data_IF_262168419122
#
_entry.id   IF_262168419122
#
_cell.length_a   1.000
_cell.length_b   1.000
_cell.length_c   1.000
_cell.angle_alpha   90.00
_cell.angle_beta   90.00
_cell.angle_gamma   90.00
#
_symmetry.space_group_name_H-M   'P 1'
#
loop_
_entity.id
_entity.type
_entity.pdbx_description
1 polymer ?
#
# COMPACT_ATOMS: atom_id res chain seq x y z
N UNK A 1 -1.75 20.30 -1.45
CA UNK A 1 -0.50 20.33 -0.83
C UNK A 1 -1.16 20.27 0.63
N UNK A 2 -0.24 19.63 1.53
CA UNK A 2 -0.96 18.89 3.10
C UNK A 2 0.24 19.63 3.18
N UNK A 3 -0.32 20.25 4.97
CA UNK A 3 -0.05 20.67 6.21
C UNK A 3 0.80 18.94 6.68
N UNK A 4 2.04 19.57 7.09
CA UNK A 4 2.51 17.80 7.99
C UNK A 4 1.67 17.34 8.52
N UNK A 5 1.04 18.07 9.54
CA UNK A 5 0.04 17.66 10.66
C UNK A 5 -0.96 17.11 10.17
N UNK A 6 -1.70 17.45 9.07
CA UNK A 6 -3.02 17.31 8.45
C UNK A 6 -2.69 15.88 8.01
N UNK A 7 -1.48 15.69 6.90
CA UNK A 7 -1.52 14.62 6.77
C UNK A 7 -0.81 13.06 7.01
N UNK A 8 -0.60 13.64 8.13
CA UNK A 8 -0.12 12.87 9.18
C UNK A 8 -1.16 11.78 9.97
N UNK A 9 -2.96 12.43 9.76
CA UNK A 9 -3.58 11.79 10.51
C UNK A 9 -4.21 10.10 8.90
N UNK A 10 -2.93 10.65 7.88
CA UNK A 10 -3.97 9.54 7.12
C UNK A 10 -2.75 8.54 6.77
N UNK A 11 -1.62 8.90 7.42
CA UNK A 11 -0.29 7.72 7.34
C UNK A 11 -0.48 6.45 8.70
N UNK A 12 -0.45 5.50 8.28
CA UNK A 12 -0.74 4.31 9.11
C UNK A 12 0.63 3.92 9.20
N UNK A 13 1.02 4.35 10.54
CA UNK A 13 2.53 2.80 11.07
C UNK A 13 3.58 4.01 10.26
N UNK A 14 3.25 5.60 9.42
CA UNK A 14 4.06 6.33 8.37
C UNK A 14 4.32 5.24 7.32
N UNK A 15 3.78 3.76 7.31
CA UNK A 15 4.38 3.38 5.66
C UNK A 15 3.01 3.78 4.71
N UNK A 16 1.56 3.17 5.03
CA UNK A 16 0.78 3.03 4.08
C UNK A 16 0.27 4.38 4.60
N UNK A 17 -0.51 4.76 3.21
CA UNK A 17 -1.08 5.90 3.22
C UNK A 17 -2.83 5.54 2.94
N UNK A 18 -3.84 6.39 3.98
CA UNK A 18 -5.28 6.29 3.84
C UNK A 18 -6.40 7.68 3.43
N UNK A 19 -5.92 7.79 2.63
CA UNK A 19 -6.61 9.13 2.24
C UNK A 19 -7.89 9.53 0.97
N UNK A 20 -9.27 9.25 1.57
CA UNK A 20 -10.04 8.67 0.57
C UNK A 20 -10.90 10.12 -0.07
N UNK A 21 -10.37 11.51 0.59
CA UNK A 21 -10.57 12.28 -0.43
C UNK A 21 -9.37 13.18 -1.35
N UNK A 22 -8.12 12.12 -1.65
CA UNK A 22 -6.94 12.68 -1.62
C UNK A 22 -7.21 11.67 -2.95
N UNK A 23 -7.39 12.69 -4.40
CA UNK A 23 -7.23 11.18 -6.17
C UNK A 23 -6.38 11.05 -5.94
N UNK A 24 -4.97 11.08 -5.56
CA UNK A 24 -3.72 10.05 -6.08
C UNK A 24 -3.85 9.20 -5.78
N UNK A 25 -3.10 8.29 -7.10
CA UNK A 25 -3.02 6.98 -6.30
C UNK A 25 -1.69 6.84 -6.24
N UNK A 26 -1.07 7.08 -5.99
CA UNK A 26 0.65 7.01 -5.46
C UNK A 26 1.70 7.97 -5.40
N UNK A 27 1.69 8.15 -4.32
CA UNK A 27 2.59 9.01 -3.59
C UNK A 27 4.09 9.16 -2.87
N UNK A 28 4.95 9.20 -3.00
CA UNK A 28 5.98 9.37 -2.48
C UNK A 28 5.92 8.92 -0.77
N UNK A 29 6.80 7.43 -0.37
CA UNK A 29 6.88 7.44 1.01
C UNK A 29 7.22 8.30 2.00
N UNK A 30 6.73 8.51 3.02
CA UNK A 30 6.89 9.38 3.96
C UNK A 30 8.19 9.12 4.27
N UNK A 31 8.46 7.74 5.10
CA UNK A 31 9.83 7.30 5.17
C UNK A 31 10.30 6.24 3.74
N UNK A 32 11.61 6.13 4.45
CA UNK A 32 12.34 5.18 3.27
C UNK A 32 12.25 6.28 1.35
N UNK A 33 12.77 4.95 0.48
CA UNK A 33 12.66 5.27 -0.77
C UNK A 33 11.16 4.66 -1.47
N UNK A 34 10.95 5.57 -2.67
CA UNK A 34 9.90 5.09 -3.27
C UNK A 34 8.75 5.06 -3.44
N UNK A 35 7.64 4.89 -3.29
CA UNK A 35 6.36 5.11 -3.80
C UNK A 35 5.46 4.36 -2.66
N UNK A 36 4.53 4.46 -2.40
CA UNK A 36 3.11 4.14 -1.60
C UNK A 36 2.11 4.24 -2.21
N UNK A 37 0.84 3.47 -2.56
CA UNK A 37 -0.13 3.75 -2.79
C UNK A 37 -0.92 4.01 -2.01
N UNK A 38 -2.04 5.09 -2.24
CA UNK A 38 -3.28 5.62 -1.68
C UNK A 38 -4.19 4.59 -1.30
N UNK A 39 -4.43 3.75 -0.33
CA UNK A 39 -5.50 2.94 0.11
C UNK A 39 -6.79 3.22 0.21
N UNK A 40 -6.21 5.06 0.27
CA UNK A 40 -8.16 5.68 0.14
C UNK A 40 -8.70 5.41 -1.10
N UNK A 41 -7.98 5.16 -2.24
CA UNK A 41 -8.32 5.43 -3.50
C UNK A 41 -8.89 3.76 -3.78
N UNK A 42 -10.18 3.72 -4.48
CA UNK A 42 -11.04 2.51 -5.19
C UNK A 42 -10.01 1.71 -5.79
N UNK A 43 -9.03 2.48 -6.51
CA UNK A 43 -8.13 1.78 -7.30
C UNK A 43 -6.98 1.39 -6.53
N UNK A 44 -6.56 2.18 -5.41
CA UNK A 44 -5.77 1.62 -4.65
C UNK A 44 -5.99 0.69 -3.90
N UNK A 45 -6.74 0.36 -3.69
CA UNK A 45 -7.69 -0.90 -2.94
C UNK A 45 -7.49 -1.87 -3.47
N UNK A 46 -7.85 -2.04 -5.00
CA UNK A 46 -7.91 -2.98 -5.76
C UNK A 46 -6.75 -3.47 -5.90
N UNK A 47 -5.44 -2.28 -6.16
CA UNK A 47 -3.94 -2.68 -6.25
C UNK A 47 -3.74 -3.72 -5.51
N UNK A 48 -3.76 -3.36 -3.86
CA UNK A 48 -3.32 -3.95 -2.58
C UNK A 48 -3.95 -4.87 -2.72
N UNK A 49 -5.02 -4.88 -3.18
CA UNK A 49 -5.87 -6.67 -2.82
C UNK A 49 -5.01 -7.58 -4.13
N UNK A 50 -4.79 -6.72 -5.15
CA UNK A 50 -4.01 -7.42 -6.26
C UNK A 50 -2.68 -8.17 -5.39
N UNK A 51 -1.55 -7.06 -5.65
CA UNK A 51 -0.56 -7.33 -4.63
C UNK A 51 -0.64 -8.93 -3.34
N UNK A 52 -1.47 -8.46 -2.73
CA UNK A 52 -1.86 -9.35 -1.96
C UNK A 52 -2.01 -10.70 -2.14
N UNK A 53 -2.90 -11.32 -3.26
CA UNK A 53 -3.38 -12.25 -3.76
C UNK A 53 -1.83 -13.05 -4.26
N UNK A 54 -1.06 -12.11 -5.26
CA UNK A 54 0.16 -12.48 -5.66
C UNK A 54 0.83 -12.59 -4.96
N UNK A 55 1.61 -12.17 -3.71
CA UNK A 55 2.34 -12.41 -2.49
C UNK A 55 1.48 -13.99 -2.07
N UNK A 56 0.36 -14.17 -1.34
CA UNK A 56 -0.14 -15.53 -0.87
C UNK A 56 0.15 -16.33 -1.75
N UNK A 57 -0.14 -16.12 -3.31
CA UNK A 57 -0.02 -17.60 -4.42
C UNK A 57 1.54 -17.86 -4.05
N UNK A 58 2.25 -16.64 -4.71
CA UNK A 58 3.70 -16.77 -4.44
C UNK A 58 4.38 -17.46 -3.06
N UNK A 59 3.91 -17.44 -2.44
CA UNK A 59 4.21 -18.00 -0.57
C UNK A 59 3.78 -19.20 -1.01
N UNK A 60 2.27 -20.01 -1.21
CA UNK A 60 1.88 -21.16 -1.57
C UNK A 60 2.68 -21.73 -2.25
N UNK A 61 2.97 -21.49 -3.41
CA UNK A 61 3.88 -22.12 -4.75
C UNK A 61 5.02 -22.30 -3.62
N UNK A 62 6.16 -21.30 -3.21
CA UNK A 62 7.13 -22.07 -2.29
C UNK A 62 7.25 -23.26 -1.62
N UNK A 63 6.07 -23.08 -0.56
CA UNK A 63 5.67 -23.83 0.58
C UNK A 63 5.61 -25.59 0.11
N UNK A 64 4.84 -25.49 -0.99
CA UNK A 64 4.43 -26.75 -1.71
C UNK A 64 5.52 -27.55 -2.67
N UNK A 65 6.52 -26.47 -3.08
CA UNK A 65 7.76 -26.40 -3.87
C UNK A 65 9.04 -27.29 -2.56
N UNK A 66 8.89 -27.02 -1.54
CA UNK A 66 9.62 -27.02 -0.24
C UNK A 66 9.45 -28.71 0.30
N UNK A 67 7.92 -28.92 0.19
CA UNK A 67 7.50 -29.92 0.86
C UNK A 67 6.94 -31.28 -0.10
N UNK A 68 7.18 -30.57 -1.03
CA UNK A 68 6.61 -31.72 -1.72
C UNK A 68 7.66 -31.94 -2.80
#
# INVERSE_FOLDING_TARGET
SYSPEEDEKYWIAGIMYNNPNDPSLMLNKRFGIGWTINFGNPLGKILYIAIALLLIFSLFSLIKSLLL
#
